data_IF_844304427444
#
_entry.id   IF_844304427444
#
_cell.length_a   1.000
_cell.length_b   1.000
_cell.length_c   1.000
_cell.angle_alpha   90.00
_cell.angle_beta   90.00
_cell.angle_gamma   90.00
#
_symmetry.space_group_name_H-M   'P 1'
#
loop_
_entity.id
_entity.type
_entity.pdbx_description
1 polymer ?
#
# COMPACT_ATOMS: atom_id res chain seq x y z
N UNK A 1 4.65 -5.66 -34.08
CA UNK A 1 4.78 -5.29 -32.93
C UNK A 1 3.90 -4.56 -32.18
N UNK A 2 3.21 -4.84 -31.14
CA UNK A 2 2.19 -4.61 -30.50
C UNK A 2 3.14 -3.31 -29.56
N UNK A 3 2.37 -1.59 -29.95
CA UNK A 3 2.91 -0.83 -29.40
C UNK A 3 2.98 -0.84 -27.63
N UNK A 4 4.10 -0.53 -27.19
CA UNK A 4 4.06 -0.72 -25.55
C UNK A 4 3.10 0.50 -25.25
N UNK A 5 2.25 0.15 -24.76
CA UNK A 5 1.61 1.72 -23.92
C UNK A 5 2.57 1.99 -22.54
N UNK A 6 2.98 3.30 -22.48
CA UNK A 6 3.74 3.91 -21.32
C UNK A 6 3.06 4.25 -20.23
N UNK A 7 3.68 4.07 -19.21
CA UNK A 7 2.28 5.05 -18.11
C UNK A 7 1.85 6.32 -18.12
N UNK A 8 2.69 7.00 -18.85
CA UNK A 8 2.07 8.43 -19.51
C UNK A 8 1.26 8.66 -20.25
N UNK A 9 1.54 7.56 -21.77
CA UNK A 9 0.36 7.42 -22.73
C UNK A 9 -0.80 6.71 -21.73
N UNK A 10 -1.04 5.65 -20.78
CA UNK A 10 -1.98 5.06 -19.83
C UNK A 10 -2.92 6.04 -19.51
N UNK A 11 -1.88 7.33 -18.67
CA UNK A 11 -2.60 8.31 -17.62
C UNK A 11 -2.54 9.54 -18.58
N UNK A 12 -2.62 9.97 -19.92
CA UNK A 12 -3.23 10.73 -20.58
C UNK A 12 -4.39 10.18 -21.34
N UNK A 13 -5.21 9.01 -21.76
CA UNK A 13 -5.84 8.36 -22.32
C UNK A 13 -6.85 8.29 -20.91
N UNK A 14 -6.32 8.04 -19.80
CA UNK A 14 -7.56 8.06 -18.93
C UNK A 14 -8.15 9.65 -18.27
N UNK A 15 -6.76 10.41 -18.88
CA UNK A 15 -7.48 11.67 -18.79
C UNK A 15 -8.45 12.15 -19.88
N UNK A 16 -7.64 12.10 -21.05
CA UNK A 16 -8.99 12.61 -22.04
C UNK A 16 -10.18 11.68 -22.36
N UNK A 17 -10.08 10.18 -22.49
CA UNK A 17 -10.93 9.30 -23.19
C UNK A 17 -12.65 9.39 -22.05
N UNK A 18 -11.90 9.03 -20.30
CA UNK A 18 -12.72 8.70 -19.24
C UNK A 18 -12.99 9.86 -18.60
N UNK A 19 -12.39 10.68 -18.96
CA UNK A 19 -12.85 11.94 -18.30
C UNK A 19 -12.33 11.56 -16.37
N UNK A 20 -11.47 10.59 -16.09
CA UNK A 20 -11.29 10.13 -14.71
C UNK A 20 -10.17 11.03 -13.61
N UNK A 21 -9.33 11.94 -14.43
CA UNK A 21 -8.63 12.64 -13.71
C UNK A 21 -7.93 13.55 -14.38
N UNK A 22 -8.02 14.94 -13.53
CA UNK A 22 -7.14 16.12 -14.50
C UNK A 22 -6.07 16.09 -14.52
N UNK A 23 -5.38 16.93 -15.47
CA UNK A 23 -4.06 17.49 -15.66
C UNK A 23 -2.88 17.15 -14.31
N UNK A 24 -3.56 17.92 -13.50
CA UNK A 24 -3.01 17.72 -12.25
C UNK A 24 -2.49 16.51 -11.51
N UNK A 25 -3.41 15.49 -11.54
CA UNK A 25 -3.36 14.66 -10.61
C UNK A 25 -2.47 13.75 -11.67
N UNK A 26 -2.89 13.61 -12.91
CA UNK A 26 -1.89 12.63 -13.81
C UNK A 26 -0.50 13.68 -13.63
N UNK A 27 0.12 14.27 -13.54
CA UNK A 27 1.05 15.28 -13.34
C UNK A 27 1.66 14.71 -11.81
N UNK A 28 0.99 14.32 -11.04
CA UNK A 28 1.56 14.28 -9.55
C UNK A 28 2.21 12.93 -9.87
N UNK A 29 1.27 11.88 -10.29
CA UNK A 29 1.42 10.46 -10.51
C UNK A 29 2.43 10.05 -11.23
N UNK A 30 2.73 10.55 -12.17
CA UNK A 30 3.98 10.92 -13.00
C UNK A 30 5.19 10.73 -12.07
N UNK A 31 5.37 12.26 -11.62
CA UNK A 31 6.08 12.55 -9.98
C UNK A 31 6.26 11.30 -9.54
N UNK A 32 5.14 10.71 -8.99
CA UNK A 32 5.71 9.62 -7.69
C UNK A 32 6.35 8.44 -8.64
N UNK A 33 5.45 8.03 -9.75
CA UNK A 33 6.31 6.84 -10.73
C UNK A 33 7.80 7.35 -10.99
N UNK A 34 8.27 8.58 -11.02
CA UNK A 34 9.86 8.90 -11.30
C UNK A 34 10.41 8.79 -9.92
N UNK A 35 10.11 9.12 -8.80
CA UNK A 35 10.22 9.02 -7.73
C UNK A 35 10.44 7.38 -7.25
N UNK A 36 9.54 6.81 -7.56
CA UNK A 36 10.09 4.72 -7.52
C UNK A 36 10.69 4.58 -8.38
N UNK A 37 11.39 5.11 -9.42
CA UNK A 37 11.88 4.69 -10.39
C UNK A 37 13.76 5.09 -9.92
N UNK A 38 13.69 5.90 -8.76
CA UNK A 38 14.81 6.39 -8.27
C UNK A 38 15.39 5.20 -6.87
N UNK A 39 13.74 4.99 -6.55
CA UNK A 39 14.04 4.05 -5.33
C UNK A 39 14.44 2.86 -5.80
N UNK A 40 13.99 2.52 -7.01
CA UNK A 40 14.13 1.20 -7.49
C UNK A 40 15.77 0.74 -7.76
N UNK A 41 16.05 2.06 -8.29
CA UNK A 41 17.67 2.04 -8.80
C UNK A 41 18.41 1.91 -7.51
N UNK A 42 18.66 2.56 -6.41
CA UNK A 42 18.74 2.70 -5.02
C UNK A 42 18.68 1.19 -4.64
N UNK A 43 17.66 0.66 -4.60
CA UNK A 43 17.40 -0.98 -3.92
C UNK A 43 18.25 -1.66 -4.76
N UNK A 44 18.38 -2.10 -6.03
CA UNK A 44 19.16 -2.69 -6.60
C UNK A 44 20.46 -2.58 -6.99
N UNK A 45 21.23 -1.43 -6.35
CA UNK A 45 22.82 -1.17 -5.54
C UNK A 45 22.78 -1.91 -5.00
N UNK A 46 22.35 -2.58 -3.76
CA UNK A 46 21.79 -2.85 -2.21
C UNK A 46 23.74 -2.59 -2.01
N UNK A 47 24.36 -3.74 -1.15
CA UNK A 47 25.28 -3.33 -0.67
C UNK A 47 26.87 -2.48 -1.35
N UNK A 48 26.49 -2.32 -2.95
CA UNK A 48 27.41 -1.55 -3.91
C UNK A 48 27.11 0.36 -3.73
N UNK A 49 25.64 0.06 -3.10
CA UNK A 49 25.28 1.55 -3.30
C UNK A 49 25.41 1.83 -1.35
N UNK A 50 25.90 1.26 -0.58
CA UNK A 50 26.38 1.56 0.74
C UNK A 50 24.84 1.80 1.10
N UNK A 51 23.67 1.43 0.85
CA UNK A 51 22.29 1.71 1.40
C UNK A 51 21.98 0.82 2.46
N UNK A 52 22.78 -0.65 2.26
CA UNK A 52 21.86 -1.60 3.09
C UNK A 52 22.38 -1.03 4.93
N UNK A 53 21.92 -2.01 5.90
CA UNK A 53 22.13 -1.41 7.22
C UNK A 53 21.50 -0.69 7.93
N UNK A 54 21.58 -0.38 8.88
CA UNK A 54 20.87 0.47 10.03
C UNK A 54 21.57 1.63 9.76
N UNK A 55 20.73 3.11 9.40
CA UNK A 55 20.75 4.06 10.01
C UNK A 55 21.29 4.62 11.80
N UNK A 56 21.49 4.15 12.24
CA UNK A 56 21.63 3.88 13.75
C UNK A 56 20.85 4.75 14.57
N UNK A 57 19.80 4.99 13.91
CA UNK A 57 18.68 6.15 14.14
C UNK A 57 17.56 5.76 14.21
N UNK A 58 16.16 5.70 14.99
CA UNK A 58 14.57 4.85 15.09
C UNK A 58 13.91 6.26 14.83
N UNK A 59 12.70 5.77 14.08
CA UNK A 59 12.00 6.89 13.57
C UNK A 59 10.61 6.85 14.83
N UNK A 60 10.12 7.77 14.68
CA UNK A 60 8.92 8.49 15.50
C UNK A 60 7.91 7.38 15.99
N UNK A 61 8.36 6.13 15.60
CA UNK A 61 7.27 5.27 16.51
C UNK A 61 8.00 4.32 17.29
N UNK A 62 9.47 4.08 17.23
CA UNK A 62 10.53 3.85 18.16
C UNK A 62 10.72 2.77 17.11
N UNK A 63 11.09 2.32 15.83
CA UNK A 63 11.48 1.31 14.96
C UNK A 63 12.29 1.89 14.39
N UNK A 64 13.79 0.89 14.22
CA UNK A 64 15.13 0.86 14.03
C UNK A 64 14.99 1.56 12.46
N UNK A 65 15.35 2.25 11.92
CA UNK A 65 15.31 2.44 10.67
C UNK A 65 16.75 2.36 10.18
N UNK A 66 16.36 1.79 8.30
CA UNK A 66 17.28 1.55 7.21
C UNK A 66 17.85 2.39 6.91
N UNK A 67 18.51 2.73 6.40
CA UNK A 67 19.31 4.18 5.33
C UNK A 67 18.73 3.87 4.35
N UNK A 68 18.14 2.72 3.87
CA UNK A 68 17.05 2.85 2.85
C UNK A 68 16.17 3.50 2.63
N UNK A 69 15.28 3.25 3.96
CA UNK A 69 14.11 3.89 4.36
C UNK A 69 14.08 5.45 4.44
N UNK A 70 15.42 5.60 4.89
CA UNK A 70 15.88 7.88 5.15
C UNK A 70 16.00 8.25 3.33
N UNK A 71 16.27 7.54 2.54
CA UNK A 71 17.10 7.48 1.31
C UNK A 71 15.63 7.74 0.68
N UNK A 72 14.56 6.71 0.63
CA UNK A 72 13.36 6.66 -0.15
C UNK A 72 12.38 7.69 0.22
N UNK A 73 12.38 7.91 1.79
CA UNK A 73 11.49 9.22 2.19
C UNK A 73 11.96 10.45 1.62
N UNK A 74 13.62 10.82 1.45
CA UNK A 74 13.93 11.98 1.05
C UNK A 74 13.59 12.56 -0.59
N UNK A 75 14.06 11.08 -1.02
CA UNK A 75 13.81 11.03 -2.36
C UNK A 75 11.74 11.27 -2.88
N UNK A 76 11.09 10.65 -2.21
CA UNK A 76 9.76 11.52 -2.45
C UNK A 76 8.99 12.29 -1.97
N UNK A 77 9.51 12.86 -0.86
CA UNK A 77 9.71 14.76 -0.57
C UNK A 77 10.36 15.50 -2.02
N UNK A 78 11.67 15.26 -1.84
CA UNK A 78 12.27 16.35 -2.77
C UNK A 78 11.71 16.47 -4.48
N UNK A 79 11.22 15.47 -4.55
CA UNK A 79 10.71 14.55 -6.28
C UNK A 79 9.33 15.17 -6.23
N UNK A 80 8.47 16.11 -5.06
CA UNK A 80 7.39 16.28 -5.69
C UNK A 80 6.97 17.65 -4.38
N UNK A 81 8.04 18.02 -4.04
CA UNK A 81 7.79 19.29 -2.92
C UNK A 81 7.49 20.60 -4.07
N UNK A 82 8.31 20.58 -5.44
CA UNK A 82 8.25 21.76 -6.33
C UNK A 82 7.41 21.78 -7.74
N UNK A 83 6.60 20.41 -7.90
CA UNK A 83 5.95 20.45 -8.63
C UNK A 83 4.31 21.13 -8.95
N UNK A 84 4.16 21.95 -8.01
CA UNK A 84 2.79 22.88 -8.14
C UNK A 84 1.40 21.83 -7.57
N UNK A 85 1.44 20.28 -7.84
CA UNK A 85 0.64 19.82 -7.44
C UNK A 85 -0.36 19.61 -6.44
N UNK A 86 1.04 19.53 -4.91
CA UNK A 86 0.40 19.13 -3.89
C UNK A 86 0.66 20.20 -2.64
N UNK A 87 -0.30 20.58 -1.83
CA UNK A 87 -0.64 21.17 -0.50
C UNK A 87 0.64 20.98 0.13
N UNK A 88 0.52 19.46 0.79
CA UNK A 88 1.21 19.09 1.93
C UNK A 88 1.24 17.73 1.60
N UNK A 89 2.47 16.77 2.80
CA UNK A 89 3.05 15.52 2.39
C UNK A 89 3.22 14.73 4.10
N UNK A 90 2.41 13.08 3.74
CA UNK A 90 2.30 12.58 5.18
C UNK A 90 3.39 11.46 4.64
N UNK A 91 4.06 11.10 5.32
CA UNK A 91 5.09 10.08 5.41
C UNK A 91 5.38 9.26 6.65
N UNK A 92 5.24 7.87 6.79
CA UNK A 92 5.29 7.15 7.99
C UNK A 92 6.15 7.39 8.64
N UNK A 93 7.50 7.60 8.02
CA UNK A 93 8.82 7.76 8.21
C UNK A 93 8.62 9.21 9.40
N UNK A 94 7.64 10.37 9.33
CA UNK A 94 7.92 11.46 9.63
C UNK A 94 6.63 11.73 10.60
N UNK A 95 6.64 12.22 11.98
CA UNK A 95 5.68 12.93 12.92
C UNK A 95 4.79 13.83 12.54
N UNK A 96 5.12 14.52 11.76
CA UNK A 96 4.29 15.33 11.29
C UNK A 96 4.21 15.48 9.55
N UNK A 97 3.01 16.02 9.24
CA UNK A 97 2.68 16.94 8.08
C UNK A 97 3.88 17.76 7.37
N UNK A 98 4.42 17.18 6.14
CA UNK A 98 5.46 18.10 5.15
C UNK A 98 4.49 19.30 4.89
N UNK A 99 4.66 20.53 5.00
CA UNK A 99 3.87 21.56 3.85
C UNK A 99 4.89 21.82 2.78
N UNK A 100 4.56 21.94 1.82
CA UNK A 100 5.07 22.35 0.53
C UNK A 100 6.07 23.67 1.06
N UNK A 101 7.03 23.83 0.49
CA UNK A 101 7.86 25.41 1.13
C UNK A 101 7.57 26.37 0.20
N UNK A 102 7.02 27.37 0.56
CA UNK A 102 6.52 28.56 0.14
C UNK A 102 7.22 29.45 -0.63
N UNK A 103 8.79 28.80 -1.41
CA UNK A 103 9.13 29.17 -2.62
C UNK A 103 8.71 28.71 -3.88
N UNK A 104 7.94 27.23 -3.60
CA UNK A 104 7.13 26.30 -4.93
C UNK A 104 5.75 26.89 -4.51
N UNK A 105 4.72 26.63 -5.74
CA UNK A 105 3.35 27.17 -5.97
C UNK A 105 2.92 25.89 -5.12
N UNK A 106 1.77 26.11 -4.30
CA UNK A 106 0.84 25.03 -4.02
C UNK A 106 -0.19 24.32 -4.85
N UNK A 107 -0.82 22.78 -4.69
CA UNK A 107 -1.55 22.31 -5.68
C UNK A 107 -2.59 22.13 -4.42
N UNK A 108 -3.84 21.49 -4.84
CA UNK A 108 -4.52 20.65 -4.29
C UNK A 108 -4.96 19.53 -3.72
N UNK A 109 -3.81 18.77 -3.85
CA UNK A 109 -3.66 17.33 -3.72
C UNK A 109 -2.62 16.88 -2.01
N UNK A 110 -2.98 16.38 -1.33
CA UNK A 110 -2.10 15.62 -0.18
C UNK A 110 -1.78 14.39 -0.67
N UNK A 111 -0.09 13.81 -0.45
CA UNK A 111 0.27 13.05 -0.89
C UNK A 111 0.49 12.41 0.65
N UNK A 112 0.55 10.99 0.56
CA UNK A 112 0.68 10.21 1.99
C UNK A 112 1.27 8.89 1.63
N UNK A 113 2.59 8.41 1.90
CA UNK A 113 2.96 7.00 1.69
C UNK A 113 3.96 6.65 2.51
N UNK A 114 3.88 5.31 2.43
CA UNK A 114 4.84 4.52 3.10
C UNK A 114 6.09 4.52 2.66
N UNK A 115 7.48 4.96 2.73
CA UNK A 115 8.30 5.10 1.57
C UNK A 115 8.85 3.85 1.31
N UNK A 116 9.38 2.94 2.20
CA UNK A 116 9.90 1.41 2.23
C UNK A 116 9.11 0.37 2.61
N UNK A 117 7.75 0.00 2.41
CA UNK A 117 7.10 -1.18 3.07
C UNK A 117 7.96 -2.29 2.97
N UNK A 118 8.14 -3.06 3.88
CA UNK A 118 9.10 -4.50 4.31
C UNK A 118 10.43 -4.47 4.87
N UNK A 119 10.41 -2.80 5.51
CA UNK A 119 11.91 -3.27 5.61
C UNK A 119 12.88 -3.39 6.33
N UNK A 120 12.83 -4.63 7.17
CA UNK A 120 12.84 -5.55 7.97
C UNK A 120 13.65 -6.88 6.67
N UNK A 121 13.53 -6.59 5.59
CA UNK A 121 13.54 -7.38 4.45
C UNK A 121 14.66 -6.92 3.09
N UNK A 122 15.14 -6.08 3.88
CA UNK A 122 15.96 -5.05 2.98
C UNK A 122 17.55 -5.66 2.70
N UNK A 123 17.69 -5.94 4.19
CA UNK A 123 19.12 -6.44 4.58
C UNK A 123 18.96 -8.35 3.90
N UNK A 124 18.04 -8.86 3.42
CA UNK A 124 18.30 -10.48 3.49
C UNK A 124 18.01 -10.38 2.02
N UNK A 125 17.65 -9.43 0.99
CA UNK A 125 17.78 -9.54 -0.46
C UNK A 125 16.02 -9.67 -0.35
N UNK A 126 15.42 -10.14 -0.21
CA UNK A 126 13.49 -9.65 -0.20
C UNK A 126 12.55 -8.57 -0.72
N UNK A 127 11.67 -9.06 -1.43
CA UNK A 127 10.80 -7.79 -1.78
C UNK A 127 10.22 -6.88 -0.94
N UNK A 128 10.23 -5.50 -1.15
CA UNK A 128 10.41 -4.57 -0.27
C UNK A 128 9.24 -3.52 -1.39
N UNK A 129 8.99 -1.94 -0.98
CA UNK A 129 7.92 -1.16 -2.09
C UNK A 129 7.76 -0.38 -0.92
N UNK A 130 7.30 0.89 -2.12
CA UNK A 130 6.53 2.27 -1.66
C UNK A 130 5.28 1.87 -2.24
N UNK A 131 4.24 2.11 -0.77
CA UNK A 131 2.75 2.34 -0.38
C UNK A 131 2.70 3.75 -1.02
N UNK A 132 1.60 4.46 -1.97
CA UNK A 132 0.85 5.79 -1.56
C UNK A 132 -0.29 5.76 -1.96
N UNK A 133 -0.41 6.93 -1.56
CA UNK A 133 -1.91 7.39 -2.09
C UNK A 133 -2.33 8.57 -1.92
N UNK A 134 -3.60 9.37 -2.79
CA UNK A 134 -3.52 10.86 -2.93
C UNK A 134 -4.68 11.21 -2.28
N UNK A 135 -4.75 12.07 -1.41
CA UNK A 135 -6.37 12.56 -0.99
C UNK A 135 -6.58 14.16 -1.67
N UNK A 136 -7.67 15.01 -2.02
CA UNK A 136 -7.87 16.31 -2.25
C UNK A 136 -7.66 16.77 -1.20
N UNK A 137 -7.46 18.19 -0.90
CA UNK A 137 -7.47 18.95 0.08
C UNK A 137 -8.47 19.52 0.55
N UNK A 138 -9.22 19.39 1.54
CA UNK A 138 -10.68 19.99 1.87
C UNK A 138 -10.74 21.17 0.94
N UNK A 139 -11.73 22.11 0.78
CA UNK A 139 -11.80 23.49 -0.05
C UNK A 139 -11.77 24.22 1.03
N UNK A 140 -10.86 25.44 1.15
CA UNK A 140 -10.96 26.86 2.36
C UNK A 140 -9.82 27.12 1.55
N UNK A 141 -9.63 28.87 2.36
CA UNK A 141 -8.39 29.51 2.12
C UNK A 141 -7.36 29.19 4.14
N UNK A 142 -7.31 28.57 4.55
CA UNK A 142 -6.40 28.05 5.38
C UNK A 142 -5.12 27.30 5.09
N UNK A 143 -4.32 27.70 5.77
CA UNK A 143 -3.07 26.88 5.43
C UNK A 143 -3.33 25.26 5.67
N UNK A 144 -2.61 24.30 5.02
CA UNK A 144 -3.17 22.80 5.34
C UNK A 144 -2.79 22.42 6.68
N UNK A 145 -3.56 21.83 7.39
CA UNK A 145 -3.10 21.36 8.87
C UNK A 145 -3.19 19.52 8.52
N UNK A 146 -3.01 18.61 9.84
CA UNK A 146 -3.20 17.29 9.51
C UNK A 146 -4.24 16.78 9.77
N UNK A 147 -5.48 17.90 10.40
CA UNK A 147 -6.55 17.21 10.29
C UNK A 147 -7.21 17.11 8.68
N UNK A 148 -6.31 17.76 7.82
CA UNK A 148 -7.33 17.73 6.29
C UNK A 148 -6.48 16.71 5.87
N UNK A 149 -5.73 15.64 6.20
CA UNK A 149 -5.38 14.52 6.02
C UNK A 149 -6.27 13.21 6.46
N UNK A 150 -7.22 13.76 7.20
CA UNK A 150 -7.59 12.91 8.16
C UNK A 150 -8.84 12.13 7.74
N UNK A 151 -9.17 12.32 6.56
CA UNK A 151 -10.21 11.29 5.40
C UNK A 151 -9.96 9.55 5.17
N UNK A 152 -11.45 9.45 5.20
CA UNK A 152 -11.76 7.70 5.00
C UNK A 152 -10.85 7.16 3.98
N UNK A 153 -10.75 6.18 3.86
CA UNK A 153 -10.04 5.97 3.09
C UNK A 153 -10.97 5.55 0.85
N UNK A 154 -12.32 5.88 1.55
CA UNK A 154 -12.97 6.01 0.21
C UNK A 154 -12.65 7.44 -0.49
N UNK A 155 -11.96 8.38 0.48
CA UNK A 155 -11.96 9.61 -0.23
C UNK A 155 -10.30 9.34 -0.98
N UNK A 156 -10.10 8.69 -1.15
CA UNK A 156 -8.52 8.59 -2.19
C UNK A 156 -9.16 8.67 -3.53
N UNK A 157 -8.96 9.04 -4.15
CA UNK A 157 -8.56 9.72 -5.58
C UNK A 157 -7.53 8.91 -6.62
N UNK A 158 -6.76 8.70 -5.92
CA UNK A 158 -5.27 7.65 -6.35
C UNK A 158 -5.18 7.49 -5.17
N UNK A 159 -4.68 5.31 -5.69
CA UNK A 159 -3.38 5.00 -4.58
C UNK A 159 -3.02 3.98 -5.68
N UNK A 160 -1.12 3.51 -4.91
CA UNK A 160 -0.99 2.67 -5.40
C UNK A 160 0.36 2.08 -4.94
N UNK A 161 1.00 1.29 -5.11
CA UNK A 161 2.50 0.84 -4.68
C UNK A 161 3.13 0.69 -5.87
N UNK A 162 4.84 0.47 -5.42
CA UNK A 162 5.36 -0.05 -6.15
C UNK A 162 6.61 -1.14 -5.53
N UNK A 163 6.34 -2.30 -6.12
CA UNK A 163 7.07 -3.65 -5.40
C UNK A 163 8.76 -3.60 -6.27
N UNK A 164 9.45 -3.64 -5.18
CA UNK A 164 11.18 -3.75 -6.13
C UNK A 164 11.63 -5.21 -5.67
N UNK A 165 11.07 -5.90 -6.53
CA UNK A 165 11.32 -7.65 -5.94
C UNK A 165 12.09 -7.79 -7.47
N UNK A 166 12.14 -9.29 -7.86
CA UNK A 166 13.05 -9.97 -9.17
C UNK A 166 12.60 -8.49 -10.57
N UNK A 167 10.97 -8.39 -10.40
CA UNK A 167 10.96 -7.45 -11.33
C UNK A 167 10.71 -5.77 -10.58
N UNK A 168 10.37 -4.83 -11.16
CA UNK A 168 10.04 -3.50 -10.57
C UNK A 168 8.69 -3.50 -11.08
N UNK A 169 7.52 -3.42 -10.84
CA UNK A 169 6.25 -3.38 -10.72
C UNK A 169 5.23 -2.36 -10.09
N UNK A 170 4.98 -1.26 -10.77
CA UNK A 170 3.96 -0.21 -10.55
C UNK A 170 2.81 -0.70 -10.38
N UNK A 171 1.73 -0.55 -9.48
CA UNK A 171 0.45 -0.82 -9.42
C UNK A 171 -0.62 0.01 -9.01
N UNK A 172 -1.03 0.40 -9.88
CA UNK A 172 -2.09 2.17 -10.17
C UNK A 172 -3.45 1.73 -9.66
N UNK A 173 -4.23 2.44 -9.28
CA UNK A 173 -6.36 2.24 -8.99
C UNK A 173 -6.49 4.21 -9.20
N UNK A 174 -7.14 4.43 -10.11
CA UNK A 174 -7.44 6.10 -9.92
C UNK A 174 -9.09 5.90 -9.82
N UNK A 175 -9.99 4.75 -9.40
CA UNK A 175 -11.09 4.52 -9.02
C UNK A 175 -11.79 3.76 -10.34
N UNK A 176 -11.10 3.29 -11.18
CA UNK A 176 -11.56 2.21 -12.02
C UNK A 176 -11.11 1.22 -13.15
N UNK A 177 -10.98 0.27 -11.89
CA UNK A 177 -10.39 -1.01 -11.72
C UNK A 177 -8.92 -0.95 -11.14
N UNK A 178 -7.78 -1.97 -11.48
CA UNK A 178 -5.96 -1.91 -11.47
C UNK A 178 -5.71 -2.11 -12.58
N UNK A 179 -4.81 -1.38 -12.61
CA UNK A 179 -3.46 -1.61 -13.32
C UNK A 179 -2.35 -1.95 -13.15
N UNK A 180 -1.26 -2.43 -13.56
CA UNK A 180 -0.13 -2.69 -13.67
C UNK A 180 0.99 -2.08 -14.72
N UNK A 181 2.13 -2.11 -14.22
CA UNK A 181 3.13 -1.21 -15.00
C UNK A 181 4.52 -1.93 -14.78
N UNK A 182 5.21 -2.56 -15.54
CA UNK A 182 6.75 -2.89 -15.73
C UNK A 182 7.64 -2.14 -15.32
N UNK A 183 8.55 -1.95 -15.26
CA UNK A 183 9.77 -0.90 -15.55
C UNK A 183 11.01 -1.51 -16.56
N UNK A 184 10.75 -1.18 -17.36
CA UNK A 184 11.46 -1.27 -18.58
C UNK A 184 12.78 -0.26 -18.27
N UNK A 185 14.09 -1.16 -17.87
CA UNK A 185 15.21 -0.23 -17.29
C UNK A 185 15.84 0.19 -19.08
N UNK A 186 16.04 -0.72 -19.80
CA UNK A 186 16.48 -0.44 -21.15
C UNK A 186 15.85 0.93 -21.13
N UNK A 187 14.70 1.31 -21.48
CA UNK A 187 14.01 3.15 -21.61
C UNK A 187 13.71 3.65 -20.60
N UNK A 188 13.95 3.27 -19.33
CA UNK A 188 13.70 4.14 -18.05
C UNK A 188 12.18 4.31 -17.70
N UNK A 189 11.40 3.57 -18.67
CA UNK A 189 9.53 3.96 -18.21
C UNK A 189 9.21 2.61 -17.69
N UNK A 190 7.96 2.71 -17.08
CA UNK A 190 7.17 1.67 -16.72
C UNK A 190 6.03 1.70 -18.10
N UNK A 191 5.98 0.34 -18.30
CA UNK A 191 5.08 -0.12 -19.63
C UNK A 191 3.93 -1.19 -19.01
N UNK A 192 2.81 -0.65 -19.15
CA UNK A 192 1.74 -1.52 -19.12
C UNK A 192 1.61 -3.04 -19.42
N UNK A 193 1.67 -4.09 -17.95
CA UNK A 193 1.86 -5.01 -18.69
C UNK A 193 0.61 -6.03 -18.17
N UNK A 194 -0.10 -5.39 -17.46
CA UNK A 194 -1.51 -5.96 -17.32
C UNK A 194 -2.78 -4.63 -16.94
N UNK A 195 -3.89 -4.95 -17.72
CA UNK A 195 -5.35 -3.96 -17.26
C UNK A 195 -6.59 -4.69 -16.32
N UNK A 196 -6.86 -3.90 -16.16
CA UNK A 196 -8.42 -4.94 -15.44
C UNK A 196 -7.99 -6.33 -14.53
N UNK A 197 -7.16 -6.17 -13.48
CA UNK A 197 -6.67 -7.07 -12.44
C UNK A 197 -7.56 -7.27 -11.89
N UNK A 198 -7.87 -8.60 -11.74
CA UNK A 198 -8.96 -9.01 -11.15
C UNK A 198 -8.57 -10.28 -9.83
N UNK A 199 -8.67 -10.13 -9.01
CA UNK A 199 -8.96 -10.79 -7.55
C UNK A 199 -9.88 -11.73 -7.58
N UNK A 200 -9.23 -13.01 -7.75
CA UNK A 200 -10.45 -14.54 -7.68
C UNK A 200 -11.40 -14.38 -6.46
N UNK A 201 -12.61 -14.36 -6.44
CA UNK A 201 -13.24 -14.42 -5.32
C UNK A 201 -13.05 -15.43 -4.25
N UNK A 202 -12.81 -16.22 -4.26
CA UNK A 202 -12.19 -17.94 -3.62
C UNK A 202 -10.90 -17.70 -4.24
N UNK A 203 -10.28 -18.47 -3.32
CA UNK A 203 -8.78 -18.74 -2.74
C UNK A 203 -8.34 -20.10 -2.07
N UNK A 204 -6.97 -20.33 -2.11
CA UNK A 204 -6.50 -21.58 -1.50
C UNK A 204 -5.21 -21.31 -0.96
N UNK A 205 -4.92 -19.79 -0.95
CA UNK A 205 -4.13 -19.49 0.08
C UNK A 205 -4.35 -17.99 0.89
N UNK A 206 -3.44 -18.26 2.01
CA UNK A 206 -3.35 -17.41 3.29
C UNK A 206 -1.80 -16.86 3.69
N UNK A 207 -1.90 -15.47 3.79
CA UNK A 207 -0.85 -15.08 4.63
C UNK A 207 -1.10 -14.11 5.67
N UNK A 208 -0.33 -14.93 6.73
CA UNK A 208 -0.42 -14.80 8.25
C UNK A 208 1.04 -14.51 9.09
N UNK A 209 1.70 -13.82 9.47
CA UNK A 209 2.25 -14.58 10.88
C UNK A 209 2.02 -15.51 11.37
N UNK A 210 2.08 -17.01 11.52
CA UNK A 210 2.12 -17.81 12.52
C UNK A 210 2.19 -17.88 13.44
N UNK A 211 3.85 -17.60 13.81
CA UNK A 211 4.02 -17.23 14.84
C UNK A 211 3.28 -16.88 16.40
N UNK A 212 2.54 -15.96 15.74
CA UNK A 212 1.74 -15.03 16.62
C UNK A 212 0.63 -15.59 16.82
N UNK A 213 -0.03 -17.09 16.58
CA UNK A 213 -1.25 -17.34 17.01
C UNK A 213 -2.45 -17.29 18.30
N UNK A 214 -1.11 -17.48 18.67
CA UNK A 214 -0.81 -17.84 20.13
C UNK A 214 -2.20 -16.62 20.96
N UNK A 215 -1.74 -15.67 20.18
CA UNK A 215 -1.89 -14.00 20.31
C UNK A 215 -3.31 -13.16 19.79
N UNK A 216 -3.84 -13.99 18.81
CA UNK A 216 -4.82 -13.53 18.06
C UNK A 216 -6.06 -13.64 19.05
N UNK A 217 -7.13 -13.28 18.63
CA UNK A 217 -8.59 -12.77 18.91
C UNK A 217 -9.23 -14.34 18.62
N UNK A 218 -9.96 -14.60 19.03
CA UNK A 218 -11.05 -16.55 18.06
C UNK A 218 -11.38 -16.60 17.27
N UNK A 219 -11.84 -15.15 16.37
CA UNK A 219 -12.48 -15.20 14.86
C UNK A 219 -11.23 -15.99 14.27
N UNK A 220 -10.21 -15.44 14.52
CA UNK A 220 -8.69 -15.58 13.58
C UNK A 220 -8.51 -16.74 13.48
N UNK A 221 -8.15 -17.45 15.09
CA UNK A 221 -7.56 -18.59 15.51
C UNK A 221 -8.56 -19.38 14.50
N UNK A 222 -10.10 -19.46 15.08
CA UNK A 222 -11.14 -20.33 14.33
C UNK A 222 -10.74 -20.06 12.71
N UNK A 223 -10.75 -19.00 12.44
CA UNK A 223 -10.15 -18.81 10.27
C UNK A 223 -9.14 -19.84 10.31
N UNK A 224 -7.72 -19.66 10.60
CA UNK A 224 -7.16 -20.65 10.25
C UNK A 224 -7.07 -21.48 10.97
N UNK A 225 -7.59 -21.86 11.54
CA UNK A 225 -7.93 -23.43 12.55
C UNK A 225 -8.44 -24.43 11.16
N UNK A 226 -9.60 -23.94 10.63
CA UNK A 226 -10.36 -24.28 9.82
C UNK A 226 -9.52 -24.66 8.18
N UNK A 227 -8.22 -23.51 8.04
CA UNK A 227 -7.72 -23.55 6.84
C UNK A 227 -6.78 -24.93 6.66
N UNK A 228 -6.14 -24.85 8.27
CA UNK A 228 -5.10 -25.71 8.65
C UNK A 228 -5.84 -27.60 8.55
N UNK A 229 -6.92 -27.35 8.72
CA UNK A 229 -7.67 -29.02 8.65
C UNK A 229 -7.77 -29.40 7.03
N UNK A 230 -7.78 -28.63 6.47
CA UNK A 230 -7.78 -29.00 4.94
C UNK A 230 -9.43 -29.69 4.47
N UNK A 231 -8.49 -30.57 3.46
CA UNK A 231 -9.80 -31.47 3.45
C UNK A 231 -11.00 -32.22 4.20
N UNK A 232 -10.17 -32.79 5.14
CA UNK A 232 -10.56 -32.68 6.33
C UNK A 232 -11.55 -32.17 7.59
N UNK A 233 -11.49 -31.16 7.03
CA UNK A 233 -12.35 -30.15 8.01
C UNK A 233 -13.19 -29.06 7.02
N UNK A 234 -13.90 -28.67 8.35
CA UNK A 234 -15.52 -27.70 7.43
C UNK A 234 -14.63 -26.93 5.98
N UNK A 235 -13.58 -26.69 5.89
CA UNK A 235 -13.70 -25.89 4.26
C UNK A 235 -13.13 -27.39 2.97
N UNK A 236 -13.31 -28.35 3.16
CA UNK A 236 -13.49 -29.42 2.06
C UNK A 236 -12.60 -29.64 1.28
N UNK A 237 -10.91 -28.56 1.49
CA UNK A 237 -10.19 -28.56 0.69
C UNK A 237 -8.81 -27.67 0.89
N UNK A 238 -7.91 -27.85 0.78
CA UNK A 238 -6.39 -27.73 1.15
C UNK A 238 -6.07 -26.86 0.62
N UNK A 239 -5.30 -25.61 2.12
CA UNK A 239 -4.76 -24.55 1.45
C UNK A 239 -2.95 -24.29 1.99
N UNK A 240 -2.60 -23.32 1.18
CA UNK A 240 -1.59 -23.49 1.23
C UNK A 240 -1.29 -21.88 2.36
N UNK A 241 -0.11 -21.56 3.20
CA UNK A 241 0.51 -20.50 3.85
C UNK A 241 1.45 -20.10 2.80
N UNK A 242 1.37 -19.06 2.84
CA UNK A 242 2.45 -17.39 1.50
C UNK A 242 2.33 -16.52 2.59
N UNK A 243 3.65 -16.52 3.20
CA UNK A 243 4.04 -14.98 4.02
C UNK A 243 5.60 -14.95 3.54
N UNK A 244 5.49 -13.52 3.23
CA UNK A 244 6.72 -12.72 2.53
C UNK A 244 7.08 -11.52 3.42
N UNK A 245 6.34 -11.31 4.46
CA UNK A 245 6.70 -10.45 5.65
C UNK A 245 7.02 -8.66 4.76
N UNK A 246 6.76 -8.69 3.87
CA UNK A 246 6.10 -7.25 3.13
C UNK A 246 4.70 -7.89 2.56
N UNK A 247 3.84 -6.28 3.06
CA UNK A 247 3.00 -5.86 2.69
C UNK A 247 2.40 -5.75 1.33
N UNK A 248 3.35 -4.72 0.60
CA UNK A 248 3.70 -4.84 -1.19
C UNK A 248 3.79 -6.39 -2.04
N UNK A 249 4.77 -7.35 -1.53
CA UNK A 249 4.74 -8.51 -1.97
C UNK A 249 3.50 -9.40 -1.78
N UNK A 250 2.95 -9.73 -0.32
CA UNK A 250 1.93 -10.52 -0.64
C UNK A 250 0.65 -10.01 -1.15
N UNK A 251 0.18 -8.38 -1.22
CA UNK A 251 -0.68 -8.17 -1.77
C UNK A 251 -0.82 -8.27 -3.63
N UNK A 252 0.86 -8.18 -4.19
CA UNK A 252 0.98 -8.18 -5.46
C UNK A 252 0.79 -9.49 -5.81
N UNK A 253 1.32 -10.93 -4.86
CA UNK A 253 0.66 -11.97 -5.01
C UNK A 253 -0.78 -12.03 -5.36
N UNK A 254 -1.59 -11.76 -4.40
CA UNK A 254 -3.04 -11.62 -4.23
C UNK A 254 -3.99 -11.29 -5.38
N UNK A 255 -3.39 -9.90 -5.80
CA UNK A 255 -3.57 -9.16 -7.05
C UNK A 255 -3.03 -10.07 -8.56
N UNK A 256 -2.31 -10.96 -8.41
CA UNK A 256 -2.01 -11.99 -9.57
C UNK A 256 -2.49 -13.11 -9.54
N UNK A 257 -2.89 -14.02 -8.21
CA UNK A 257 -3.86 -15.37 -8.34
C UNK A 257 -4.72 -15.35 -7.52
N UNK A 258 -5.25 -14.47 -6.46
CA UNK A 258 -5.85 -14.33 -5.40
C UNK A 258 -5.02 -15.11 -3.91
N UNK A 259 -5.73 -14.98 -2.64
CA UNK A 259 -5.09 -14.82 -1.87
C UNK A 259 -5.81 -14.13 -0.71
N UNK A 260 -5.90 -14.64 0.90
CA UNK A 260 -6.12 -13.03 1.93
C UNK A 260 -4.78 -12.92 2.87
N UNK A 261 -4.58 -11.99 2.97
CA UNK A 261 -3.56 -11.39 3.73
C UNK A 261 -3.84 -10.75 5.14
N UNK A 262 -3.39 -10.97 6.12
CA UNK A 262 -3.96 -11.01 7.34
C UNK A 262 -3.43 -10.21 8.60
N UNK A 263 -2.94 -9.01 8.96
CA UNK A 263 -2.69 -8.71 10.28
C UNK A 263 -3.39 -8.45 11.34
N UNK A 264 -3.88 -9.43 11.76
CA UNK A 264 -4.55 -8.96 12.95
C UNK A 264 -4.07 -8.06 14.34
N UNK A 265 -5.55 -7.56 15.07
CA UNK A 265 -5.18 -7.30 16.12
C UNK A 265 -4.26 -8.67 17.00
N UNK A 266 -3.60 -7.99 18.23
CA UNK A 266 -2.91 -8.95 19.04
C UNK A 266 -2.31 -8.67 20.32
N UNK A 267 -2.91 -9.72 21.14
CA UNK A 267 -3.37 -9.09 22.91
C UNK A 267 -2.35 -9.14 23.42
N UNK A 268 -1.25 -8.89 22.63
CA UNK A 268 0.20 -8.52 23.52
C UNK A 268 0.39 -6.89 23.67
N UNK A 269 -0.27 -6.35 22.58
CA UNK A 269 -0.57 -4.91 22.44
C UNK A 269 -2.13 -4.44 22.66
N UNK A 270 -2.42 -4.73 23.52
CA UNK A 270 -4.20 -4.56 23.85
C UNK A 270 -4.72 -3.04 23.51
N UNK A 271 -3.90 -1.84 23.19
CA UNK A 271 -4.12 -0.33 23.13
C UNK A 271 -3.64 -0.40 22.16
N UNK A 272 -3.15 -1.07 21.13
CA UNK A 272 -2.88 -0.93 19.55
C UNK A 272 -4.26 -1.81 18.93
N UNK A 273 -5.31 -1.09 18.09
CA UNK A 273 -5.80 -1.31 16.91
C UNK A 273 -5.54 -2.46 16.18
N UNK A 274 -3.85 -2.54 15.87
CA UNK A 274 -3.22 -3.60 14.97
C UNK A 274 -1.92 -3.24 15.24
N UNK A 275 -1.58 -4.22 14.11
CA UNK A 275 -0.03 -3.46 13.45
C UNK A 275 0.36 -2.29 12.18
N UNK A 276 -0.59 -2.33 11.35
CA UNK A 276 -0.52 -1.94 10.09
C UNK A 276 -0.59 -0.61 10.07
N UNK A 277 -0.50 0.81 9.58
CA UNK A 277 -0.92 1.92 9.58
C UNK A 277 -2.14 2.26 8.58
N UNK A 278 -2.92 2.92 9.21
CA UNK A 278 -4.45 2.88 8.21
C UNK A 278 -4.19 3.90 7.33
N UNK A 279 -3.80 4.81 7.31
CA UNK A 279 -3.56 6.05 5.97
C UNK A 279 -2.31 5.76 4.96
N UNK A 280 -1.27 4.80 5.85
CA UNK A 280 -0.33 5.09 4.48
C UNK A 280 -0.44 3.59 3.79
N UNK A 281 -0.93 2.17 4.58
CA UNK A 281 -0.62 0.79 4.03
C UNK A 281 -2.09 0.41 4.08
N UNK A 282 -3.03 0.49 4.86
CA UNK A 282 -4.41 -0.05 4.68
C UNK A 282 -5.46 0.47 3.79
N UNK A 283 -5.53 1.93 4.03
CA UNK A 283 -6.30 2.24 3.23
C UNK A 283 -5.80 2.04 1.56
N UNK A 284 -4.70 2.74 1.31
CA UNK A 284 -4.14 2.42 -0.47
C UNK A 284 -4.59 0.83 -0.32
N UNK A 285 -3.85 -0.10 0.35
CA UNK A 285 -4.04 -1.69 -0.58
C UNK A 285 -5.15 -2.23 -0.08
N UNK A 286 -6.06 -1.48 0.60
CA UNK A 286 -7.36 -1.80 0.47
C UNK A 286 -8.29 -1.61 -0.91
N UNK A 287 -8.31 -0.25 -0.92
CA UNK A 287 -8.75 -0.12 -2.35
C UNK A 287 -8.25 -0.40 -3.59
N UNK A 288 -6.75 -1.10 -4.06
CA UNK A 288 -6.52 -1.57 -5.27
C UNK A 288 -6.94 -3.18 -4.68
N UNK A 289 -7.46 -4.13 -3.63
CA UNK A 289 -8.13 -4.91 -3.40
C UNK A 289 -9.26 -5.01 -4.14
N UNK A 290 -10.40 -3.85 -3.97
CA UNK A 290 -11.82 -3.61 -3.81
C UNK A 290 -11.95 -3.18 -5.23
N UNK A 291 -10.64 -2.70 -5.55
CA UNK A 291 -10.76 -2.31 -7.54
C UNK A 291 -11.08 -3.32 -8.09
N UNK A 292 -10.01 -4.65 -7.67
CA UNK A 292 -9.84 -5.87 -8.15
C UNK A 292 -10.97 -6.53 -7.66
N UNK A 293 -11.91 -6.24 -7.69
CA UNK A 293 -13.12 -7.24 -6.96
C UNK A 293 -12.93 -8.00 -5.76
N UNK A 294 -11.89 -7.83 -5.03
CA UNK A 294 -12.31 -8.49 -3.55
C UNK A 294 -12.42 -7.86 -2.64
N UNK A 295 -12.06 -8.08 -1.09
CA UNK A 295 -13.13 -7.13 -0.08
C UNK A 295 -11.38 -6.73 1.43
N UNK A 296 -12.10 -5.81 1.84
CA UNK A 296 -11.23 -5.56 2.95
C UNK A 296 -11.98 -5.28 4.40
N UNK A 297 -11.73 -5.48 5.58
CA UNK A 297 -11.93 -5.36 6.65
C UNK A 297 -10.74 -5.68 7.86
N UNK A 298 -11.21 -4.86 9.25
CA UNK A 298 -10.09 -4.98 10.25
C UNK A 298 -11.15 -6.19 11.15
N UNK A 299 -11.82 -6.79 10.57
CA UNK A 299 -12.58 -7.72 11.53
C UNK A 299 -14.13 -7.54 11.42
N UNK A 300 -14.02 -6.43 11.75
CA UNK A 300 -15.64 -5.61 12.20
C UNK A 300 -16.18 -4.69 11.12
N UNK A 301 -15.44 -3.83 10.42
CA UNK A 301 -16.07 -2.99 9.50
C UNK A 301 -15.17 -3.07 8.31
N UNK A 302 -15.46 -2.65 7.10
CA UNK A 302 -14.59 -2.02 5.74
C UNK A 302 -13.73 -1.18 6.00
N UNK A 303 -12.09 -1.28 5.61
CA UNK A 303 -11.24 -0.80 5.92
C UNK A 303 -11.31 1.03 5.94
N UNK A 304 -11.90 0.85 4.16
CA UNK A 304 -12.21 2.03 3.68
C UNK A 304 -13.10 2.94 4.02
N UNK A 305 -14.06 2.71 5.16
CA UNK A 305 -14.99 3.25 5.36
C UNK A 305 -14.59 3.84 7.46
N UNK A 306 -13.56 3.16 7.73
CA UNK A 306 -12.97 3.63 9.09
C UNK A 306 -12.23 5.34 8.82
N UNK A 307 -13.25 6.00 9.34
CA UNK A 307 -12.31 7.66 9.79
C UNK A 307 -11.64 7.69 11.17
N UNK A 308 -9.93 8.03 10.03
CA UNK A 308 -8.71 8.07 10.79
C UNK A 308 -8.98 9.21 12.08
N UNK A 309 -8.37 8.94 13.16
CA UNK A 309 -8.53 9.98 14.59
C UNK A 309 -6.77 10.99 14.60
N UNK A 310 -6.13 9.89 13.56
CA UNK A 310 -4.79 10.72 13.91
C UNK A 310 -3.67 10.43 12.77
N UNK A 311 -2.64 11.10 12.33
CA UNK A 311 -1.99 10.02 10.97
C UNK A 311 -1.49 8.90 11.09
N UNK A 312 -0.94 8.35 12.56
CA UNK A 312 -0.10 7.00 12.24
C UNK A 312 -1.23 5.99 13.12
N UNK A 313 -2.46 6.64 13.05
CA UNK A 313 -3.33 5.73 13.58
C UNK A 313 -3.42 4.14 12.83
N UNK A 314 -3.00 2.81 14.19
CA UNK A 314 -2.97 1.49 13.41
C UNK A 314 -4.04 0.96 13.43
N UNK A 315 -4.20 -0.38 12.78
CA UNK A 315 -5.28 -1.01 12.48
C UNK A 315 -4.97 -2.01 12.04
N UNK A 316 -5.63 -3.21 12.67
CA UNK A 316 -6.22 -4.72 12.06
C UNK A 316 -6.54 -4.61 10.24
N UNK A 317 -5.76 -5.47 9.82
CA UNK A 317 -6.10 -5.67 8.32
C UNK A 317 -6.65 -7.23 8.13
N UNK A 318 -7.50 -7.18 7.19
CA UNK A 318 -7.87 -8.77 6.43
C UNK A 318 -8.12 -7.83 4.96
N UNK A 319 -7.31 -8.55 4.44
CA UNK A 319 -7.78 -7.96 2.84
C UNK A 319 -7.40 -9.21 1.85
N UNK A 320 -8.15 -9.51 0.33
CA UNK A 320 -8.12 -10.13 -0.49
C UNK A 320 -9.48 -11.28 -1.20
N UNK A 321 -9.17 -11.95 -1.70
CA UNK A 321 -9.91 -12.52 -1.55
C UNK A 321 -11.57 -12.66 -1.33
N UNK A 322 -12.58 -12.11 -2.00
CA UNK A 322 -13.66 -11.46 -1.13
C UNK A 322 -14.63 -12.78 -0.33
N UNK A 323 -14.68 -13.98 -0.82
CA UNK A 323 -15.51 -15.12 0.03
C UNK A 323 -14.49 -15.23 1.20
N UNK A 324 -13.01 -15.10 1.17
CA UNK A 324 -12.03 -15.27 2.25
C UNK A 324 -12.59 -14.42 3.69
N UNK A 325 -12.16 -13.50 3.02
CA UNK A 325 -12.27 -12.00 3.58
C UNK A 325 -13.72 -12.10 4.31
N UNK A 326 -14.87 -12.20 3.55
CA UNK A 326 -16.52 -11.99 3.96
C UNK A 326 -16.43 -13.29 5.36
N UNK A 327 -16.18 -14.27 5.16
CA UNK A 327 -16.26 -15.57 5.84
C UNK A 327 -14.95 -14.95 7.49
N UNK A 328 -14.41 -14.52 7.45
CA UNK A 328 -13.40 -14.48 8.80
C UNK A 328 -13.89 -12.98 9.52
N UNK A 329 -14.75 -12.22 8.56
CA UNK A 329 -15.53 -11.41 8.98
C UNK A 329 -16.74 -11.70 9.58
N UNK A 330 -17.56 -12.83 8.90
CA UNK A 330 -18.66 -13.25 9.45
C UNK A 330 -18.27 -13.88 10.90
N UNK A 331 -17.09 -14.39 11.50
CA UNK A 331 -16.78 -15.12 12.59
C UNK A 331 -16.56 -13.82 13.53
N UNK A 332 -16.08 -13.18 13.34
CA UNK A 332 -16.19 -11.53 14.08
C UNK A 332 -17.63 -10.93 14.59
N UNK A 333 -18.28 -11.23 13.66
CA UNK A 333 -20.04 -11.24 14.36
C UNK A 333 -20.55 -11.90 15.03
N UNK A 334 -19.55 -12.93 15.57
CA UNK A 334 -20.89 -14.28 16.32
C UNK A 334 -20.23 -14.19 17.93
N UNK A 335 -19.26 -12.89 17.95
CA UNK A 335 -18.31 -12.76 19.35
C UNK A 335 -18.73 -11.34 19.64
#
# INVERSE_FOLDING_TARGET
>A
MSSKISLSRYLVEQQRSKGLIPAELRLLLEVVARACKSISHAVNKGALGGVLGSAESENVQGEVQKKLDIIANEVLLEANEWGGHLAAMASEEMDSIYLVPNRYPQGEYLLLFDPLDGSSNIDVNVSIGTIFSVLKKPEGDQGVTEQDFLQPGKQQVAAGYCVYGPQTTLVLTVGDGVSMFTLDREQGSFVLTQENVQVPADTKEFAINMSNMRHWDEPVRRYIDECLQGKEGPRGKDFNMRWIASMVADVHRILTRGGVFMYPWDKREPHKAGKLRLMYEANPMSWLIEQAGGASTNGKTRILDLQPSQLHERVSVMLGSKNEVERVTSYHAKV
#
